data_IF_486815935910
#
_entry.id   IF_486815935910
#
_cell.length_a   1.000
_cell.length_b   1.000
_cell.length_c   1.000
_cell.angle_alpha   90.00
_cell.angle_beta   90.00
_cell.angle_gamma   90.00
#
_symmetry.space_group_name_H-M   'P 1'
#
loop_
_entity.id
_entity.type
_entity.pdbx_description
1 polymer ?
#
# COMPACT_ATOMS: atom_id res chain seq x y z
N UNK A 1 -20.95 -1.48 -5.04
CA UNK A 1 -19.23 -0.61 -4.99
C UNK A 1 -19.31 -0.01 -3.42
N UNK A 2 -19.12 -0.66 -2.56
CA UNK A 2 -19.11 -0.38 -1.19
C UNK A 2 -18.15 0.90 -1.00
N UNK A 3 -18.44 2.43 -1.15
CA UNK A 3 -17.14 3.55 -1.02
C UNK A 3 -16.16 3.03 0.31
N UNK A 4 -14.55 3.35 -0.36
CA UNK A 4 -14.14 2.80 0.44
C UNK A 4 -14.14 3.55 1.84
N UNK A 5 -13.84 3.03 3.15
CA UNK A 5 -14.28 3.88 4.03
C UNK A 5 -13.23 5.30 4.48
N UNK A 6 -13.50 5.91 4.93
CA UNK A 6 -13.23 7.30 5.48
C UNK A 6 -11.91 7.03 6.23
N UNK A 7 -11.69 6.27 6.65
CA UNK A 7 -10.90 5.69 8.05
C UNK A 7 -10.51 4.63 7.77
N UNK A 8 -9.39 4.22 8.53
CA UNK A 8 -8.79 2.81 8.62
C UNK A 8 -8.98 2.48 10.51
N UNK A 9 -9.23 1.15 10.77
CA UNK A 9 -9.64 1.09 11.99
C UNK A 9 -7.94 0.35 12.40
N UNK A 10 -7.26 1.01 13.48
CA UNK A 10 -5.87 0.44 14.10
C UNK A 10 -6.67 -0.07 15.82
N UNK A 11 -5.55 -1.01 15.67
CA UNK A 11 -5.56 -1.41 17.47
C UNK A 11 -4.35 -0.76 18.26
N UNK A 12 -4.82 -0.23 19.51
CA UNK A 12 -3.63 0.21 20.13
C UNK A 12 -4.07 -0.12 21.33
N UNK A 13 -3.21 -0.85 21.92
CA UNK A 13 -3.71 -1.67 23.70
C UNK A 13 -5.09 -2.03 23.59
N UNK A 14 -5.83 -2.19 24.23
CA UNK A 14 -7.35 -2.56 24.11
C UNK A 14 -8.22 -1.71 23.32
N UNK A 15 -7.92 -0.58 22.81
CA UNK A 15 -8.22 0.59 22.04
C UNK A 15 -8.91 0.00 20.56
N UNK A 16 -9.63 0.11 19.79
CA UNK A 16 -9.93 0.34 18.69
C UNK A 16 -10.14 1.92 17.88
N UNK A 17 -8.87 2.16 17.04
CA UNK A 17 -8.92 3.77 16.97
C UNK A 17 -9.51 3.83 15.27
N UNK A 18 -10.05 4.33 14.79
CA UNK A 18 -10.50 5.10 13.36
C UNK A 18 -9.16 6.27 13.28
N UNK A 19 -8.60 5.60 12.45
CA UNK A 19 -7.40 6.87 11.98
C UNK A 19 -7.77 7.10 10.47
N UNK A 20 -8.10 8.42 9.89
CA UNK A 20 -8.31 9.25 8.74
C UNK A 20 -7.28 8.61 7.87
N UNK A 21 -8.22 8.34 6.61
CA UNK A 21 -7.18 7.95 5.25
C UNK A 21 -6.46 9.25 4.95
N UNK A 22 -7.31 10.36 4.81
CA UNK A 22 -6.05 11.62 4.86
C UNK A 22 -5.35 11.98 5.35
N UNK A 23 -4.24 11.38 6.51
CA UNK A 23 -3.67 11.15 7.11
C UNK A 23 -2.22 11.53 6.20
N UNK A 24 -2.63 10.25 5.20
CA UNK A 24 -1.38 9.45 4.24
C UNK A 24 -1.79 10.15 2.98
N UNK A 25 -0.63 10.41 2.52
CA UNK A 25 -0.21 10.87 0.90
C UNK A 25 0.24 9.95 0.25
N UNK A 26 -0.30 9.45 -0.84
CA UNK A 26 0.81 9.28 -2.16
C UNK A 26 1.26 7.82 -1.73
N UNK A 27 1.75 6.76 -2.93
CA UNK A 27 1.62 5.03 -2.95
C UNK A 27 2.31 4.74 -1.19
N UNK A 28 3.42 5.42 -0.98
CA UNK A 28 4.13 5.30 0.28
C UNK A 28 3.69 5.83 1.57
N UNK A 29 1.80 6.01 1.48
CA UNK A 29 1.45 6.17 2.83
C UNK A 29 2.08 7.40 3.50
N UNK A 30 2.83 8.24 2.58
CA UNK A 30 3.24 9.55 3.54
C UNK A 30 2.52 10.45 4.72
N UNK A 31 3.12 10.52 5.88
CA UNK A 31 2.03 11.61 6.51
C UNK A 31 2.18 12.98 5.83
N UNK A 32 0.72 13.35 6.38
CA UNK A 32 0.65 14.93 6.28
C UNK A 32 1.09 15.27 7.09
N UNK A 33 1.39 16.50 7.61
CA UNK A 33 1.73 16.89 8.42
C UNK A 33 0.91 17.50 9.81
N UNK A 34 0.15 18.56 8.63
CA UNK A 34 -0.82 19.53 9.42
C UNK A 34 -1.53 18.59 9.69
N UNK A 35 -2.41 17.76 8.97
CA UNK A 35 -3.39 16.34 9.48
C UNK A 35 -3.14 15.68 10.42
N UNK A 36 -1.61 15.07 10.75
CA UNK A 36 -0.97 14.50 12.09
C UNK A 36 -1.06 15.47 13.02
N UNK A 37 -0.73 16.51 12.87
CA UNK A 37 -0.44 17.82 14.54
C UNK A 37 -2.11 17.38 14.81
N UNK A 38 -2.95 17.93 13.73
CA UNK A 38 -4.41 17.95 13.88
C UNK A 38 -5.19 16.86 15.00
N UNK A 39 -4.85 15.23 14.01
CA UNK A 39 -4.65 13.93 14.58
C UNK A 39 -4.39 14.13 15.91
N UNK A 40 -3.10 13.99 16.32
CA UNK A 40 -2.66 14.26 17.67
C UNK A 40 -3.20 15.51 18.59
N UNK A 41 -3.50 16.53 18.06
CA UNK A 41 -4.16 17.16 19.00
C UNK A 41 -5.57 16.66 19.77
N UNK A 42 -6.71 16.28 18.72
CA UNK A 42 -7.77 15.18 19.18
C UNK A 42 -7.72 14.07 19.80
N UNK A 43 -6.30 13.61 19.47
CA UNK A 43 -5.68 12.30 20.29
C UNK A 43 -5.95 12.48 22.12
N UNK A 44 -4.76 13.46 22.30
CA UNK A 44 -4.44 14.07 23.53
C UNK A 44 -5.46 15.18 24.10
N UNK A 45 -6.25 15.14 23.66
CA UNK A 45 -7.76 16.06 24.34
C UNK A 45 -8.79 15.13 24.68
N UNK A 46 -8.98 13.81 23.86
CA UNK A 46 -10.28 12.71 24.12
C UNK A 46 -9.25 11.32 25.06
N UNK A 47 -7.96 11.46 25.22
CA UNK A 47 -7.10 10.28 25.98
C UNK A 47 -6.01 11.01 26.33
N UNK A 48 -5.99 11.83 27.63
CA UNK A 48 -5.19 12.50 28.26
C UNK A 48 -4.03 11.42 28.62
N UNK A 49 -3.92 10.20 29.51
CA UNK A 49 -3.37 9.15 29.24
C UNK A 49 -2.32 8.40 28.44
N UNK A 50 -2.77 8.75 27.49
CA UNK A 50 -2.46 8.36 26.18
C UNK A 50 -0.79 9.49 25.54
N UNK A 51 0.08 8.37 25.67
CA UNK A 51 1.51 9.54 25.83
C UNK A 51 2.02 9.53 24.44
N UNK A 52 3.38 10.78 24.14
CA UNK A 52 3.77 11.03 22.61
C UNK A 52 4.32 9.57 22.23
N UNK A 53 4.97 8.73 23.01
CA UNK A 53 5.34 7.14 22.67
C UNK A 53 4.34 6.51 21.92
N UNK A 54 3.23 6.52 22.91
CA UNK A 54 1.96 6.08 22.23
C UNK A 54 1.46 6.20 20.91
N UNK A 55 1.31 7.39 20.79
CA UNK A 55 0.90 7.99 20.00
C UNK A 55 1.48 7.61 18.24
N UNK A 56 3.02 7.57 18.80
CA UNK A 56 3.91 7.49 17.81
C UNK A 56 4.01 5.49 17.09
N UNK A 57 3.35 4.83 18.43
CA UNK A 57 3.37 3.20 17.97
C UNK A 57 2.05 3.56 17.37
N UNK A 58 0.83 4.48 17.37
CA UNK A 58 -0.40 4.11 17.00
C UNK A 58 -0.33 4.25 15.46
N UNK A 59 0.53 5.94 15.33
CA UNK A 59 0.27 6.58 13.74
C UNK A 59 1.50 4.88 12.99
N UNK A 60 2.38 4.78 13.46
CA UNK A 60 3.65 3.97 12.75
C UNK A 60 2.38 2.72 12.45
N UNK A 61 1.98 2.05 13.66
CA UNK A 61 0.86 0.62 13.23
C UNK A 61 0.03 1.33 12.29
N UNK A 62 -0.62 2.55 11.98
CA UNK A 62 -1.81 3.44 11.06
C UNK A 62 -1.36 2.99 9.78
N UNK A 63 -0.03 3.33 9.59
CA UNK A 63 0.97 3.91 8.75
C UNK A 63 0.75 2.51 7.75
N UNK A 64 1.72 1.38 8.48
CA UNK A 64 1.57 0.00 8.14
C UNK A 64 0.71 -0.81 7.76
N UNK A 65 -0.72 -0.35 8.56
CA UNK A 65 -1.80 -0.54 7.60
C UNK A 65 -2.23 -0.24 6.57
N UNK A 66 -2.42 1.38 6.87
CA UNK A 66 -2.90 2.02 5.17
C UNK A 66 -1.74 1.77 3.92
N UNK A 67 -0.52 1.12 4.03
CA UNK A 67 0.38 0.51 2.86
C UNK A 67 -0.33 -0.78 3.27
N UNK A 68 -0.87 -1.38 3.77
CA UNK A 68 -1.26 -2.93 3.41
C UNK A 68 -2.61 -2.67 2.92
N UNK A 69 -3.54 -1.86 3.11
CA UNK A 69 -4.47 -1.19 2.30
C UNK A 69 -4.48 -1.05 1.20
N UNK A 70 -4.00 0.05 0.58
CA UNK A 70 -3.27 0.40 -0.38
C UNK A 70 -2.70 -0.63 -1.15
N UNK A 71 -2.02 -1.14 -0.94
CA UNK A 71 -1.05 -2.44 -1.27
C UNK A 71 -2.31 -3.25 -2.51
N UNK A 72 -3.18 -3.70 -1.27
CA UNK A 72 -4.34 -4.78 -1.84
C UNK A 72 -5.61 -4.05 -2.78
N UNK A 73 -5.84 -2.72 -2.68
CA UNK A 73 -6.80 -1.91 -3.34
C UNK A 73 -6.16 -1.50 -5.10
N UNK A 74 -5.33 -1.69 -4.73
CA UNK A 74 -4.07 -1.37 -6.04
C UNK A 74 -3.19 -2.09 -6.51
N UNK A 75 -3.59 -3.73 -6.38
CA UNK A 75 -2.87 -4.89 -6.55
C UNK A 75 -1.06 -4.61 -6.58
N UNK A 76 -0.36 -3.99 -5.23
CA UNK A 76 0.53 -3.62 -5.44
C UNK A 76 1.20 -3.05 -6.36
N UNK A 77 0.61 -2.86 -7.67
CA UNK A 77 1.42 -1.75 -8.66
C UNK A 77 1.78 -0.68 -7.92
N UNK A 78 1.02 0.25 -7.12
CA UNK A 78 1.14 1.47 -6.89
C UNK A 78 2.61 1.68 -6.40
N UNK A 79 3.00 0.57 -5.34
CA UNK A 79 3.84 0.66 -4.04
C UNK A 79 5.28 0.25 -5.34
N UNK A 80 4.84 -1.03 -5.91
CA UNK A 80 5.75 -1.37 -7.01
C UNK A 80 6.39 -0.37 -7.86
N UNK A 81 5.33 0.49 -8.72
CA UNK A 81 5.85 1.56 -9.24
C UNK A 81 6.97 2.71 -8.51
N UNK A 82 6.54 3.33 -7.49
CA UNK A 82 7.05 4.02 -6.06
C UNK A 82 8.15 3.57 -6.43
N UNK A 83 8.78 2.26 -6.17
CA UNK A 83 9.89 1.56 -5.49
C UNK A 83 10.83 1.88 -6.93
N UNK A 84 10.37 1.26 -8.21
CA UNK A 84 11.15 1.29 -9.15
C UNK A 84 11.13 3.09 -9.89
N UNK A 85 10.98 3.78 -9.10
CA UNK A 85 10.90 5.22 -9.79
C UNK A 85 12.09 5.55 -8.67
N UNK A 86 12.10 5.26 -7.54
CA UNK A 86 12.98 5.66 -6.61
C UNK A 86 14.37 4.54 -7.02
N UNK A 87 14.31 3.81 -7.89
CA UNK A 87 15.84 2.99 -8.28
C UNK A 87 15.79 1.72 -7.59
N UNK A 88 14.94 1.48 -6.82
CA UNK A 88 14.46 -0.11 -6.53
C UNK A 88 14.05 -1.25 -7.50
N UNK A 89 14.19 -1.24 -8.39
CA UNK A 89 13.37 -1.83 -9.77
C UNK A 89 13.39 -3.48 -9.01
N UNK A 90 14.65 -3.79 -8.38
CA UNK A 90 14.53 -5.43 -8.31
C UNK A 90 13.57 -5.72 -7.03
N UNK A 91 13.78 -4.98 -6.23
CA UNK A 91 13.06 -5.17 -5.04
C UNK A 91 11.38 -4.45 -5.33
N UNK A 92 11.06 -3.94 -6.19
CA UNK A 92 9.53 -3.72 -6.99
C UNK A 92 8.93 -4.89 -7.81
N UNK A 93 10.08 -5.45 -8.53
CA UNK A 93 9.61 -7.10 -9.15
C UNK A 93 9.26 -7.76 -8.01
N UNK A 94 10.02 -8.12 -6.68
CA UNK A 94 9.92 -9.11 -5.89
C UNK A 94 8.61 -8.67 -5.30
N UNK A 95 8.48 -7.25 -4.94
CA UNK A 95 6.89 -7.34 -4.13
C UNK A 95 5.79 -7.73 -5.20
N UNK A 96 5.74 -7.51 -6.21
CA UNK A 96 4.91 -7.93 -7.04
C UNK A 96 4.78 -9.53 -7.48
N UNK A 97 5.75 -10.01 -7.58
CA UNK A 97 5.69 -11.49 -7.08
C UNK A 97 4.92 -11.82 -5.99
N UNK A 98 5.55 -11.44 -4.84
CA UNK A 98 5.07 -11.96 -3.85
C UNK A 98 3.35 -11.74 -3.71
N UNK A 99 3.34 -10.37 -4.23
CA UNK A 99 1.51 -10.24 -4.40
C UNK A 99 0.88 -11.10 -5.48
N UNK A 100 1.64 -11.21 -6.74
CA UNK A 100 1.18 -12.40 -7.66
C UNK A 100 0.83 -13.68 -6.90
N UNK A 101 1.91 -14.29 -5.90
CA UNK A 101 1.53 -15.44 -5.33
C UNK A 101 0.45 -15.74 -4.69
N UNK A 102 -0.26 -14.54 -3.95
CA UNK A 102 -1.33 -14.60 -3.42
C UNK A 102 -2.50 -14.72 -4.11
N UNK A 103 -2.58 -13.82 -5.23
CA UNK A 103 -3.59 -13.10 -6.40
C UNK A 103 -3.38 -13.43 -7.63
N UNK A 104 -3.00 -14.63 -8.25
CA UNK A 104 -2.68 -15.20 -9.56
C UNK A 104 -3.23 -14.80 -10.87
N UNK A 105 -4.64 -14.09 -10.38
CA UNK A 105 -5.63 -13.85 -11.17
C UNK A 105 -5.28 -12.62 -11.79
N UNK A 106 -5.22 -11.32 -11.44
CA UNK A 106 -4.44 -10.34 -11.49
C UNK A 106 -3.95 -10.04 -12.81
N UNK A 107 -4.80 -9.74 -13.51
CA UNK A 107 -4.06 -9.34 -15.03
C UNK A 107 -3.34 -7.85 -14.71
N UNK A 108 -4.12 -6.94 -14.23
CA UNK A 108 -3.34 -5.59 -14.12
C UNK A 108 -1.92 -5.92 -13.68
N UNK A 109 -2.13 -6.23 -12.25
CA UNK A 109 -0.66 -6.63 -11.56
C UNK A 109 0.63 -7.38 -12.65
N UNK A 110 0.11 -8.34 -13.34
CA UNK A 110 0.73 -9.03 -14.28
C UNK A 110 1.62 -8.42 -15.24
N UNK A 111 0.46 -7.37 -15.81
CA UNK A 111 1.38 -6.43 -16.83
C UNK A 111 1.95 -5.56 -16.49
N UNK A 112 2.07 -5.34 -15.11
CA UNK A 112 2.68 -4.08 -14.23
C UNK A 112 4.63 -4.89 -13.84
N UNK A 113 4.21 -6.51 -13.54
CA UNK A 113 5.66 -7.09 -13.29
C UNK A 113 6.41 -6.90 -14.60
N UNK A 114 5.18 -7.43 -16.12
CA UNK A 114 6.05 -7.42 -17.16
C UNK A 114 6.56 -6.22 -17.59
N UNK A 115 5.79 -5.37 -17.82
CA UNK A 115 6.48 -3.83 -17.96
C UNK A 115 8.26 -3.51 -17.02
N UNK A 116 7.84 -3.93 -15.47
CA UNK A 116 8.89 -3.73 -14.43
C UNK A 116 10.18 -4.60 -14.84
N UNK A 117 9.79 -5.81 -15.59
CA UNK A 117 10.71 -6.88 -15.96
C UNK A 117 11.69 -6.58 -17.37
N UNK A 118 10.78 -5.69 -18.38
CA UNK A 118 11.13 -5.28 -19.99
C UNK A 118 12.07 -4.24 -19.30
N UNK A 119 11.72 -3.41 -17.99
CA UNK A 119 12.19 -1.98 -17.83
C UNK A 119 13.46 -2.52 -17.11
N UNK A 120 14.22 -3.84 -16.54
CA UNK A 120 15.12 -4.04 -15.60
C UNK A 120 16.12 -5.16 -16.50
N UNK A 121 16.07 -5.04 -18.28
CA UNK A 121 16.66 -5.80 -19.04
C UNK A 121 15.69 -7.22 -18.90
N UNK A 122 15.12 -7.99 -18.17
CA UNK A 122 14.85 -9.09 -18.08
C UNK A 122 13.49 -9.63 -19.06
N UNK A 123 13.79 -9.21 -20.64
CA UNK A 123 12.72 -9.05 -21.56
C UNK A 123 12.10 -10.67 -21.52
N UNK A 124 12.72 -11.65 -22.00
CA UNK A 124 11.92 -12.71 -22.02
C UNK A 124 11.03 -13.02 -21.07
N UNK A 125 11.26 -12.84 -19.49
CA UNK A 125 9.99 -12.74 -18.55
C UNK A 125 9.09 -11.83 -18.71
N UNK A 126 9.80 -10.99 -18.92
CA UNK A 126 8.64 -9.71 -19.16
C UNK A 126 7.82 -10.29 -20.06
N UNK A 127 8.23 -10.80 -21.20
CA UNK A 127 6.83 -10.96 -21.68
C UNK A 127 5.82 -12.04 -21.87
N UNK A 128 6.73 -13.24 -20.61
CA UNK A 128 5.80 -14.12 -20.41
C UNK A 128 4.53 -13.72 -19.43
N UNK A 129 5.18 -13.01 -18.54
CA UNK A 129 4.19 -11.88 -17.89
C UNK A 129 3.30 -11.22 -18.01
N UNK A 130 3.54 -10.53 -19.20
CA UNK A 130 2.52 -9.61 -20.02
C UNK A 130 1.76 -10.76 -20.69
N UNK A 131 1.97 -11.96 -21.47
CA UNK A 131 1.06 -12.87 -21.74
C UNK A 131 0.29 -13.31 -20.83
N UNK A 132 1.13 -13.92 -19.50
CA UNK A 132 0.29 -14.40 -18.53
C UNK A 132 -1.02 -13.99 -17.99
N UNK A 133 -0.68 -12.20 -17.74
CA UNK A 133 -2.22 -11.35 -18.30
C UNK A 133 -2.70 -11.05 -18.99
N UNK A 134 -2.22 -10.97 -20.26
CA UNK A 134 -3.51 -11.11 -21.61
C UNK A 134 -4.13 -12.17 -21.06
N UNK A 135 -3.68 -13.41 -21.08
CA UNK A 135 -4.69 -14.56 -21.39
C UNK A 135 -5.63 -15.25 -19.48
N UNK A 136 -5.39 -14.09 -18.71
CA UNK A 136 -6.24 -13.98 -17.80
C UNK A 136 -7.83 -13.10 -18.32
N UNK A 137 -7.37 -11.69 -18.76
CA UNK A 137 -8.55 -10.96 -19.49
C UNK A 137 -9.45 -11.94 -20.70
N UNK A 138 -8.74 -12.86 -21.46
CA UNK A 138 -9.36 -13.39 -22.60
C UNK A 138 -10.51 -14.80 -21.73
N UNK A 139 -9.77 -14.83 -20.64
CA UNK A 139 -10.89 -16.17 -19.74
C UNK A 139 -12.23 -15.23 -19.33
N UNK A 140 -12.26 -13.82 -19.15
CA UNK A 140 -13.63 -13.07 -18.37
C UNK A 140 -14.85 -13.01 -19.62
#
# INVERSE_FOLDING_TARGET
MTQAPYHISVKHGNMLINVPRNLFRGPDCEFVDDKVKEFRRIMSGRYPWLTENSLDVLLRNARNEMLRITDEETGGRSTSKSMASKGKTDAAINHLRKYLERNPNDADSWYTLGELLCKSGNIEEGYKAMNKGRSLIEKE
#
